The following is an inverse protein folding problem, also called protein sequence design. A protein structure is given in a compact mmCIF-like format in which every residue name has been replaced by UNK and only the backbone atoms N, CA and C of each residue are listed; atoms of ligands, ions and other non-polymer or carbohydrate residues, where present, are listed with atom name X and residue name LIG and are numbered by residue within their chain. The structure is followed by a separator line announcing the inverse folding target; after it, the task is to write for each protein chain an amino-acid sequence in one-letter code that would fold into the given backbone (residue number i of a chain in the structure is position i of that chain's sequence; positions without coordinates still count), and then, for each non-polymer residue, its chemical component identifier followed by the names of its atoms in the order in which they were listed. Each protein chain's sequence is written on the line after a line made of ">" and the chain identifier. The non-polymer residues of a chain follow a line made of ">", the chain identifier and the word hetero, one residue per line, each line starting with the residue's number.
data_IF_544996075633
#
_entry.id   IF_544996075633
#
_cell.length_a   1.000
_cell.length_b   1.000
_cell.length_c   1.000
_cell.angle_alpha   90.00
_cell.angle_beta   90.00
_cell.angle_gamma   90.00
#
_symmetry.space_group_name_H-M   'P 1'
#
loop_
_entity.id
_entity.type
_entity.pdbx_description
1 polymer ?
#
# COMPACT_ATOMS: atom_id res chain seq x y z
N UNK A 1 10.18 29.18 16.75
CA UNK A 1 9.95 27.46 16.25
C UNK A 1 8.92 27.04 15.15
N UNK A 2 9.71 26.64 14.19
CA UNK A 2 8.97 26.46 12.91
C UNK A 2 7.68 25.28 13.17
N UNK A 3 6.70 25.73 13.49
CA UNK A 3 5.69 24.66 13.20
C UNK A 3 5.79 23.36 12.19
N UNK A 4 5.90 22.21 12.65
CA UNK A 4 5.53 21.05 11.83
C UNK A 4 4.39 21.41 10.76
N UNK A 5 4.54 22.52 9.99
CA UNK A 5 3.09 22.19 8.78
C UNK A 5 3.73 21.26 7.79
N UNK A 6 1.95 20.04 8.69
CA UNK A 6 1.58 18.97 7.45
C UNK A 6 1.95 19.94 6.33
N UNK A 7 2.28 19.84 4.94
CA UNK A 7 2.09 19.97 4.03
C UNK A 7 1.33 19.09 3.03
N UNK A 8 0.25 19.15 2.46
CA UNK A 8 -1.24 18.37 2.06
C UNK A 8 -0.36 17.69 0.92
N UNK A 9 0.73 18.42 -0.23
CA UNK A 9 0.81 17.93 -1.57
C UNK A 9 2.40 16.98 -0.91
N UNK A 10 2.85 16.94 0.11
CA UNK A 10 3.78 15.61 0.44
C UNK A 10 3.34 14.66 1.79
N UNK A 11 1.65 14.47 1.62
CA UNK A 11 0.76 13.46 2.33
C UNK A 11 0.47 12.81 0.72
N UNK A 12 -0.27 13.48 -0.31
CA UNK A 12 -0.60 13.32 -1.22
C UNK A 12 0.71 12.25 -2.10
N UNK A 13 1.71 12.98 -2.11
CA UNK A 13 2.67 12.19 -2.90
C UNK A 13 3.09 10.82 -2.35
N UNK A 14 2.95 11.00 -1.22
CA UNK A 14 3.62 9.45 0.08
C UNK A 14 2.07 8.76 -0.53
N UNK A 15 0.94 9.13 -0.47
CA UNK A 15 -0.30 7.95 -1.25
C UNK A 15 -0.05 7.74 -2.12
N UNK A 16 0.96 8.46 -2.98
CA UNK A 16 1.11 7.74 -4.88
C UNK A 16 2.30 6.89 -4.53
N UNK A 17 2.98 7.39 -4.03
CA UNK A 17 4.45 5.90 -3.42
C UNK A 17 3.88 4.87 -2.83
N UNK A 18 2.64 4.75 -1.98
CA UNK A 18 2.46 3.83 -1.25
C UNK A 18 1.63 2.64 -2.69
N UNK A 19 0.63 3.50 -3.13
CA UNK A 19 -0.25 2.84 -4.53
C UNK A 19 0.34 2.60 -5.09
N UNK A 20 1.66 2.94 -5.92
CA UNK A 20 2.20 2.85 -6.42
C UNK A 20 3.42 1.26 -6.46
N UNK A 21 3.67 1.60 -5.33
CA UNK A 21 4.53 -0.04 -4.40
C UNK A 21 2.97 -1.60 -4.11
N UNK A 22 1.68 -1.01 -3.43
CA UNK A 22 1.00 -1.86 -3.92
C UNK A 22 0.56 -2.48 -5.10
N UNK A 23 0.68 -1.86 -6.06
CA UNK A 23 0.93 -2.31 -7.46
C UNK A 23 1.50 -3.23 -7.92
N UNK A 24 3.09 -2.73 -7.70
CA UNK A 24 4.00 -3.87 -8.21
C UNK A 24 3.96 -5.05 -7.59
N UNK A 25 3.76 -5.11 -5.69
CA UNK A 25 3.50 -6.28 -5.41
C UNK A 25 2.11 -6.93 -6.12
N UNK A 26 1.25 -6.71 -6.18
CA UNK A 26 0.14 -7.19 -7.18
C UNK A 26 0.82 -7.78 -8.38
N UNK A 27 1.35 -7.23 -9.30
CA UNK A 27 2.26 -7.38 -10.34
C UNK A 27 3.37 -9.03 -9.89
N UNK A 28 3.80 -8.69 -8.97
CA UNK A 28 4.55 -9.88 -8.46
C UNK A 28 3.45 -10.87 -7.96
N UNK A 29 2.66 -10.43 -7.53
CA UNK A 29 1.86 -11.84 -7.20
C UNK A 29 1.29 -12.46 -8.24
N UNK A 30 0.44 -12.01 -9.24
CA UNK A 30 0.05 -11.97 -10.53
C UNK A 30 1.01 -12.70 -11.17
N UNK A 31 2.31 -12.52 -11.15
CA UNK A 31 3.69 -13.15 -11.96
C UNK A 31 3.60 -14.72 -11.45
N UNK A 32 3.65 -14.96 -10.32
CA UNK A 32 4.12 -15.77 -9.22
C UNK A 32 2.61 -17.26 -9.10
N UNK A 33 1.35 -16.46 -9.46
CA UNK A 33 -0.09 -17.13 -9.51
C UNK A 33 0.02 -18.11 -10.86
N UNK A 34 -0.18 -19.14 -10.61
CA UNK A 34 0.05 -20.68 -11.26
C UNK A 34 1.25 -20.84 -11.52
N UNK A 35 1.92 -20.88 -10.70
CA UNK A 35 3.60 -21.56 -11.37
C UNK A 35 3.58 -22.68 -9.96
N UNK A 36 2.75 -22.99 -9.96
CA UNK A 36 3.02 -23.92 -9.20
C UNK A 36 3.68 -25.28 -9.83
N UNK A 37 4.14 -26.44 -9.46
CA UNK A 37 4.95 -27.75 -9.80
C UNK A 37 3.51 -28.71 -10.07
N UNK A 38 3.40 -29.60 -10.92
CA UNK A 38 2.95 -31.08 -10.72
C UNK A 38 4.45 -32.05 -10.16
N UNK A 39 3.56 -32.82 -9.34
CA UNK A 39 4.61 -33.75 -9.07
C UNK A 39 5.89 -34.44 -9.73
N UNK A 40 5.75 -34.52 -10.81
CA UNK A 40 6.17 -34.81 -12.16
C UNK A 40 6.94 -33.89 -12.63
N UNK A 41 6.76 -32.70 -12.46
CA UNK A 41 7.65 -31.77 -13.30
C UNK A 41 9.48 -31.46 -13.05
N UNK A 42 9.64 -32.43 -11.63
CA UNK A 42 11.17 -32.69 -10.78
C UNK A 42 11.52 -33.94 -11.43
N UNK A 43 10.56 -34.79 -12.19
CA UNK A 43 10.50 -36.34 -12.12
C UNK A 43 11.05 -37.05 -10.71
N UNK A 44 11.44 -38.37 -11.53
CA UNK A 44 11.99 -39.37 -10.28
C UNK A 44 12.47 -39.04 -8.77
N UNK A 45 13.82 -37.91 -9.00
CA UNK A 45 14.05 -37.15 -7.92
C UNK A 45 13.29 -36.29 -7.05
N UNK A 46 12.61 -35.64 -7.66
CA UNK A 46 11.63 -34.49 -7.12
C UNK A 46 10.61 -35.50 -6.08
N UNK A 47 9.85 -36.66 -6.81
CA UNK A 47 9.27 -37.12 -6.32
C UNK A 47 9.99 -38.02 -4.81
N UNK A 48 11.21 -38.57 -5.14
CA UNK A 48 11.75 -39.28 -3.97
C UNK A 48 12.24 -38.05 -2.55
N UNK A 49 11.96 -36.72 -3.09
CA UNK A 49 12.80 -35.81 -2.16
C UNK A 49 11.48 -35.00 -1.66
N UNK A 50 10.37 -35.20 -1.96
CA UNK A 50 9.38 -33.96 -1.68
C UNK A 50 9.71 -32.40 -2.08
N UNK A 51 10.95 -32.63 -3.06
CA UNK A 51 11.04 -30.81 -3.47
C UNK A 51 9.94 -30.10 -4.27
N UNK A 52 9.01 -31.06 -5.03
CA UNK A 52 7.97 -29.96 -5.52
C UNK A 52 6.99 -29.75 -4.70
N UNK A 53 6.61 -30.45 -3.42
CA UNK A 53 5.65 -30.09 -2.15
C UNK A 53 6.29 -28.45 -1.51
N UNK A 54 7.75 -28.72 -1.45
CA UNK A 54 8.74 -27.82 -0.85
C UNK A 54 8.33 -26.48 -1.22
N UNK A 55 8.57 -26.60 -2.76
CA UNK A 55 8.62 -25.61 -3.67
C UNK A 55 7.02 -24.77 -3.76
N UNK A 56 5.91 -25.88 -3.93
CA UNK A 56 4.88 -25.19 -3.80
C UNK A 56 4.16 -24.35 -2.65
N UNK A 57 4.73 -25.34 -1.23
CA UNK A 57 4.90 -24.63 0.03
C UNK A 57 5.13 -23.20 0.31
N UNK A 58 6.08 -23.11 -0.43
CA UNK A 58 7.36 -21.87 -0.20
C UNK A 58 6.49 -20.98 -1.32
N UNK A 59 5.87 -21.79 -2.43
CA UNK A 59 5.53 -20.49 -3.47
C UNK A 59 3.75 -19.89 -2.58
N UNK A 60 3.37 -20.37 -2.19
CA UNK A 60 1.95 -20.09 -1.51
C UNK A 60 2.43 -19.44 -0.79
N UNK A 61 2.95 -19.55 0.94
CA UNK A 61 4.01 -18.60 1.72
C UNK A 61 4.19 -17.36 1.06
N UNK A 62 4.65 -17.13 -0.45
CA UNK A 62 5.19 -16.13 -0.73
C UNK A 62 4.18 -15.24 -1.47
N UNK A 63 2.98 -15.84 -2.11
CA UNK A 63 2.14 -15.06 -2.85
C UNK A 63 1.20 -14.62 -1.30
N UNK A 64 1.16 -15.74 -0.44
CA UNK A 64 0.88 -15.04 1.14
C UNK A 64 0.89 -13.24 1.41
N UNK A 65 2.05 -13.87 1.85
CA UNK A 65 2.89 -12.78 2.11
C UNK A 65 2.67 -10.96 1.36
N UNK A 66 2.98 -11.60 0.14
CA UNK A 66 2.91 -10.39 -1.05
C UNK A 66 1.69 -10.41 -1.05
N UNK A 67 0.57 -10.93 -0.87
CA UNK A 67 -1.31 -10.09 -0.63
C UNK A 67 -1.08 -9.37 0.40
N UNK A 68 -0.64 -9.69 1.92
CA UNK A 68 -0.97 -9.18 3.07
C UNK A 68 0.01 -7.87 2.61
N UNK A 69 1.21 -7.19 2.62
CA UNK A 69 1.89 -6.56 2.30
C UNK A 69 1.70 -5.23 1.25
N UNK A 70 0.95 -5.92 0.73
CA UNK A 70 0.08 -4.92 -0.78
C UNK A 70 -1.50 -4.63 0.07
N UNK A 71 -2.34 -5.14 0.79
CA UNK A 71 -3.04 -4.80 1.58
C UNK A 71 -2.79 -4.05 2.57
N UNK A 72 -2.03 -4.22 3.11
CA UNK A 72 -1.24 -3.20 4.05
C UNK A 72 -0.79 -1.83 4.02
N UNK A 73 0.38 -1.53 2.48
CA UNK A 73 0.44 -0.70 1.83
C UNK A 73 -0.93 0.16 0.88
N UNK A 74 -2.03 -0.50 0.67
CA UNK A 74 -3.44 0.24 -0.03
C UNK A 74 -3.76 0.95 1.41
N UNK A 75 -4.31 -0.03 2.77
CA UNK A 75 -4.85 0.48 4.16
C UNK A 75 -4.11 1.82 4.60
N UNK A 76 -2.44 1.73 4.23
CA UNK A 76 -1.57 2.86 4.98
C UNK A 76 -1.71 4.38 3.74
N UNK A 77 -2.20 3.90 2.27
CA UNK A 77 -2.61 5.08 1.61
C UNK A 77 -3.99 5.42 1.85
N UNK A 78 -4.94 4.90 2.35
CA UNK A 78 -6.43 4.93 2.72
C UNK A 78 -5.92 5.90 4.02
N UNK A 79 -5.57 5.68 5.30
CA UNK A 79 -5.30 6.22 6.33
C UNK A 79 -4.36 7.71 6.24
N UNK A 80 -3.42 7.61 4.95
CA UNK A 80 -2.83 9.08 5.03
C UNK A 80 -3.53 10.11 4.18
N UNK A 81 -4.81 9.20 2.86
CA UNK A 81 -5.38 10.27 2.46
C UNK A 81 -6.20 11.07 2.90
N UNK A 82 -7.20 10.11 4.52
CA UNK A 82 -8.25 10.92 5.27
C UNK A 82 -7.37 11.69 6.03
N UNK A 83 -6.25 11.52 6.29
CA UNK A 83 -5.27 12.69 7.25
C UNK A 83 -5.33 13.92 6.66
N UNK A 84 -4.67 13.48 4.97
CA UNK A 84 -4.87 14.89 4.44
C UNK A 84 -5.61 15.55 4.21
N UNK A 85 -7.13 15.10 3.70
CA UNK A 85 -8.33 15.90 3.54
C UNK A 85 -8.73 16.19 5.14
N UNK A 86 -8.49 15.84 6.15
CA UNK A 86 -8.82 16.59 7.66
C UNK A 86 -7.65 17.44 7.84
N UNK A 87 -6.39 17.87 7.42
CA UNK A 87 -6.12 18.85 7.71
C UNK A 87 -6.42 20.45 6.25
N UNK A 88 -6.71 19.55 4.97
CA UNK A 88 -7.44 20.48 4.32
C UNK A 88 -8.29 21.27 4.66
N UNK A 89 -9.63 19.93 5.34
CA UNK A 89 -10.48 20.91 5.69
C UNK A 89 -10.88 21.60 6.48
N UNK A 90 -10.24 21.40 7.92
CA UNK A 90 -9.24 22.23 8.83
C UNK A 90 -8.82 23.50 8.56
N UNK A 91 -7.76 23.40 7.48
CA UNK A 91 -7.59 24.97 6.66
C UNK A 91 -8.81 25.56 5.99
N UNK A 92 -9.50 25.10 5.43
CA UNK A 92 -10.74 26.10 4.65
C UNK A 92 -11.84 26.18 5.81
N UNK A 93 -11.73 25.73 6.74
CA UNK A 93 -12.55 26.48 8.12
C UNK A 93 -12.31 27.44 9.05
N UNK A 94 -10.50 27.70 8.84
CA UNK A 94 -10.03 28.49 9.07
C UNK A 94 -9.85 29.75 8.28
N UNK A 95 -9.64 29.41 7.18
CA UNK A 95 -9.47 30.35 6.32
C UNK A 95 -11.27 31.31 5.95
N UNK A 96 -12.46 30.57 6.18
CA UNK A 96 -13.61 30.92 6.48
C UNK A 96 -13.81 31.79 7.66
N UNK A 97 -13.51 31.52 8.67
CA UNK A 97 -12.81 32.33 10.01
C UNK A 97 -12.74 33.37 9.96
N UNK A 98 -11.74 33.28 9.65
CA UNK A 98 -10.77 34.43 9.28
C UNK A 98 -11.17 35.51 8.21
N UNK A 99 -11.79 35.03 7.37
CA UNK A 99 -12.21 35.96 6.19
C UNK A 99 -13.84 36.53 6.68
N UNK A 100 -14.40 36.10 7.59
CA UNK A 100 -15.98 36.35 8.15
C UNK A 100 -15.20 37.13 9.40
N UNK A 101 -13.81 37.20 10.25
CA UNK A 101 -13.28 38.49 11.42
C UNK A 101 -12.98 39.31 10.02
N UNK A 102 -12.14 39.50 9.62
CA UNK A 102 -11.83 40.61 8.40
C UNK A 102 -12.98 41.14 7.82
N UNK A 103 -13.83 40.95 7.35
CA UNK A 103 -15.45 41.30 6.91
C UNK A 103 -16.17 42.52 8.26
N UNK A 104 -16.19 41.94 9.64
CA UNK A 104 -16.44 42.46 10.72
C UNK A 104 -15.57 43.22 11.28
N UNK A 105 -14.26 44.00 10.93
CA UNK A 105 -13.47 44.56 11.49
C UNK A 105 -13.51 46.26 10.68
N UNK A 106 -13.55 47.11 11.38
CA UNK A 106 -13.68 48.66 10.84
C UNK A 106 -12.88 49.11 10.03
#
# INVERSE_FOLDING_TARGET
>A
MRGYEVVPDALRDSVRYLRKAADKWDAARSFLTDQDLSESDLGLLGEMTNATQWYNDALQEALERIGNGSAALEDSAVAMTAVAEDYANRDAEFYAQFNYLSDQLP
#
